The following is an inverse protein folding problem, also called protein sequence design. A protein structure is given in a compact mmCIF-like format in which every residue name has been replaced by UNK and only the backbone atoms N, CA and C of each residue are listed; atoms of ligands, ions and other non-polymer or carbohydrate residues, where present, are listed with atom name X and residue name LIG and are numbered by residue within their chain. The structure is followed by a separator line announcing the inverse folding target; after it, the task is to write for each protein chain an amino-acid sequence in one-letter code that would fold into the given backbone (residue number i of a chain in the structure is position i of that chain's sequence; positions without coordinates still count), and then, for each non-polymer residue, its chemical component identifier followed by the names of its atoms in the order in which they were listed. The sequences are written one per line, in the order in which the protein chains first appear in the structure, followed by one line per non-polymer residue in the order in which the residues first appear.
data_IF_355096464864
#
_entry.id   IF_355096464864
#
_cell.length_a   1.000
_cell.length_b   1.000
_cell.length_c   1.000
_cell.angle_alpha   90.00
_cell.angle_beta   90.00
_cell.angle_gamma   90.00
#
_symmetry.space_group_name_H-M   'P 1'
#
loop_
_entity.id
_entity.type
_entity.pdbx_description
1 polymer ?
#
# COMPACT_ATOMS: atom_id res chain seq x y z
N UNK A 1 -6.13 15.94 7.59
CA UNK A 1 -4.75 14.90 7.73
C UNK A 1 -3.90 14.09 6.82
N UNK A 2 -2.48 14.16 6.49
CA UNK A 2 -2.02 12.96 6.10
C UNK A 2 -1.46 12.08 6.55
N UNK A 3 -1.68 11.02 5.91
CA UNK A 3 -1.30 9.42 6.25
C UNK A 3 -1.19 8.75 5.23
N UNK A 4 -0.56 7.14 5.96
CA UNK A 4 -0.15 6.09 5.12
C UNK A 4 -0.68 5.22 5.35
N UNK A 5 -0.93 4.06 4.64
CA UNK A 5 -1.23 3.38 5.01
C UNK A 5 0.40 1.89 4.19
N UNK A 6 1.18 1.33 5.18
CA UNK A 6 1.58 0.22 4.61
C UNK A 6 1.44 -1.72 4.19
N UNK A 7 0.99 -2.13 3.50
CA UNK A 7 0.82 -3.34 3.25
C UNK A 7 2.07 -3.98 2.98
N UNK A 8 2.20 -4.73 3.48
CA UNK A 8 4.01 -6.07 3.13
C UNK A 8 3.34 -7.26 3.24
N UNK A 9 3.99 -7.67 1.74
CA UNK A 9 4.08 -9.36 1.64
C UNK A 9 5.03 -9.57 1.83
N UNK A 10 4.76 -10.87 2.21
CA UNK A 10 5.73 -12.02 1.41
C UNK A 10 5.68 -13.14 1.21
N UNK A 11 5.99 -13.41 -0.53
CA UNK A 11 5.66 -14.60 -1.25
C UNK A 11 6.80 -15.50 -1.92
N UNK A 12 6.38 -16.85 -1.83
CA UNK A 12 7.30 -17.24 -2.65
C UNK A 12 7.94 -16.83 -3.88
N UNK A 13 9.14 -16.81 -4.52
CA UNK A 13 9.82 -16.28 -5.78
C UNK A 13 9.28 -16.96 -6.81
N UNK A 14 8.58 -17.73 -7.23
CA UNK A 14 7.74 -18.36 -8.24
C UNK A 14 6.25 -17.53 -8.37
N UNK A 15 5.97 -17.46 -7.24
CA UNK A 15 4.94 -16.56 -7.45
C UNK A 15 4.98 -15.01 -7.13
N UNK A 16 6.06 -14.58 -7.41
CA UNK A 16 6.59 -13.29 -7.40
C UNK A 16 5.67 -11.92 -9.03
N UNK A 17 5.41 -12.57 -9.82
CA UNK A 17 4.60 -12.84 -10.70
C UNK A 17 3.43 -12.51 -10.70
N UNK A 18 2.59 -13.08 -10.16
CA UNK A 18 1.34 -13.22 -9.81
C UNK A 18 0.62 -11.98 -8.87
N UNK A 19 1.78 -12.16 -7.53
CA UNK A 19 1.74 -11.25 -6.66
C UNK A 19 1.68 -9.72 -7.35
N UNK A 20 2.71 -9.61 -7.93
CA UNK A 20 3.00 -8.18 -9.00
C UNK A 20 1.46 -7.31 -9.84
N UNK A 21 1.43 -8.57 -10.76
CA UNK A 21 -0.07 -8.27 -11.06
C UNK A 21 -0.99 -8.08 -10.16
N UNK A 22 -1.43 -8.89 -9.25
CA UNK A 22 -2.30 -8.24 -8.29
C UNK A 22 -2.10 -7.08 -7.89
N UNK A 23 -0.92 -6.93 -7.02
CA UNK A 23 -0.75 -5.58 -6.46
C UNK A 23 -0.96 -4.25 -7.23
N UNK A 24 -0.70 -4.59 -9.21
CA UNK A 24 -0.72 -3.49 -9.81
C UNK A 24 -2.45 -3.63 -10.67
N UNK A 25 -3.23 -4.14 -10.43
CA UNK A 25 -4.49 -4.29 -10.50
C UNK A 25 -5.09 -3.74 -9.14
N UNK A 26 -4.82 -4.00 -8.03
CA UNK A 26 -5.52 -3.04 -6.63
C UNK A 26 -4.88 -1.58 -7.12
N UNK A 27 -4.03 -1.11 -7.28
CA UNK A 27 -3.41 0.24 -7.65
C UNK A 27 -4.49 0.71 -8.26
N UNK A 28 -5.22 0.44 -10.37
CA UNK A 28 -5.80 0.72 -10.61
C UNK A 28 -7.24 0.58 -10.05
N UNK A 29 -7.36 -0.55 -9.09
CA UNK A 29 -9.19 -0.33 -8.79
C UNK A 29 -8.96 0.77 -7.74
N UNK A 30 -8.02 1.29 -6.73
CA UNK A 30 -8.72 2.50 -6.21
C UNK A 30 -8.05 3.77 -6.82
N UNK A 31 -7.62 3.99 -7.97
CA UNK A 31 -7.34 5.10 -8.91
C UNK A 31 -8.05 6.08 -8.97
N UNK A 32 -9.87 5.79 -8.99
CA UNK A 32 -11.00 6.62 -8.46
C UNK A 32 -11.74 7.30 -6.93
N UNK A 33 -10.73 6.93 -5.57
CA UNK A 33 -10.90 6.83 -4.82
C UNK A 33 -10.74 8.49 -4.37
N UNK A 34 -11.53 9.71 -4.01
CA UNK A 34 -11.23 10.94 -4.00
C UNK A 34 -10.25 11.88 -3.01
N UNK A 35 -10.19 9.71 -1.83
CA UNK A 35 -9.44 10.91 -0.75
C UNK A 35 -7.81 10.15 -0.85
N UNK A 36 -7.58 9.36 -2.06
CA UNK A 36 -6.22 8.85 -2.07
C UNK A 36 -5.40 9.78 -2.79
N UNK A 37 -4.42 10.41 -1.90
CA UNK A 37 -3.13 10.75 -3.07
C UNK A 37 -2.61 9.99 -3.68
N UNK A 38 -2.11 9.05 -3.43
CA UNK A 38 -1.02 8.02 -4.36
C UNK A 38 -1.31 6.88 -3.58
N UNK A 39 -1.47 5.93 -4.42
CA UNK A 39 -0.89 4.26 -4.57
C UNK A 39 0.46 3.82 -4.85
N UNK A 40 1.72 2.53 -4.35
CA UNK A 40 2.70 2.88 -4.96
C UNK A 40 2.75 1.81 -4.42
N UNK A 41 3.39 0.61 -5.39
CA UNK A 41 4.29 -0.74 -4.79
C UNK A 41 5.62 -0.93 -5.48
N UNK A 42 6.12 -1.18 -4.21
CA UNK A 42 7.86 -1.77 -4.14
C UNK A 42 7.69 -2.97 -3.81
N UNK A 43 8.73 -3.65 -4.91
CA UNK A 43 9.21 -4.90 -4.52
C UNK A 43 10.98 -4.23 -4.21
N UNK A 44 11.38 -5.51 -2.86
CA UNK A 44 12.18 -5.68 -2.33
C UNK A 44 13.74 -5.77 -2.44
N UNK A 45 14.28 -5.10 -3.18
CA UNK A 45 15.36 -5.44 -3.98
C UNK A 45 16.63 -6.64 -3.36
N UNK A 46 16.46 -6.36 -1.90
CA UNK A 46 17.47 -7.25 -1.00
C UNK A 46 16.67 -8.55 -1.02
N UNK A 47 15.40 -8.89 -0.45
CA UNK A 47 14.73 -9.70 -0.31
C UNK A 47 13.34 -9.77 -1.26
N UNK A 48 14.18 -10.91 -1.81
CA UNK A 48 13.17 -11.80 -3.06
C UNK A 48 11.83 -12.08 -2.93
N UNK A 49 10.63 -11.97 -3.37
CA UNK A 49 9.20 -11.91 -2.83
C UNK A 49 8.85 -11.04 -1.93
N UNK A 50 9.29 -10.02 -1.37
CA UNK A 50 9.16 -9.11 -0.86
C UNK A 50 8.41 -7.93 -1.14
N UNK A 51 7.56 -7.57 -0.42
CA UNK A 51 6.29 -6.29 -1.87
C UNK A 51 6.20 -5.65 -0.45
N UNK A 52 5.64 -3.92 -0.54
CA UNK A 52 5.05 -3.11 0.10
C UNK A 52 4.00 -2.59 -1.08
N UNK A 53 2.84 -2.50 -0.20
CA UNK A 53 1.87 -1.68 -1.39
C UNK A 53 1.95 -0.55 -0.03
N UNK A 54 2.08 0.99 -0.71
CA UNK A 54 2.06 1.83 0.20
C UNK A 54 0.42 2.59 -0.77
N UNK A 55 -0.59 2.62 0.08
CA UNK A 55 -1.25 4.00 0.01
C UNK A 55 -1.39 5.51 0.85
N UNK A 56 -1.34 6.44 -0.04
CA UNK A 56 -1.47 7.98 0.78
C UNK A 56 -2.77 8.42 0.87
N UNK A 57 -3.17 9.36 2.25
CA UNK A 57 -4.00 9.23 2.31
C UNK A 57 -4.46 10.71 2.53
N UNK A 58 -5.53 11.69 2.26
CA UNK A 58 -5.66 12.91 2.73
C UNK A 58 -7.29 12.82 3.46
N UNK A 59 -7.49 12.81 4.24
CA UNK A 59 -8.90 12.69 5.33
C UNK A 59 -8.86 14.05 6.43
N UNK A 60 -10.01 13.87 6.40
CA UNK A 60 -10.05 14.81 7.63
C UNK A 60 -9.65 14.14 9.49
N UNK A 61 -9.56 13.10 9.47
CA UNK A 61 -9.22 12.11 10.34
C UNK A 61 -9.05 10.42 10.17
N UNK A 62 -8.17 10.14 10.47
CA UNK A 62 -7.75 8.89 10.56
C UNK A 62 -8.16 7.68 11.12
N UNK A 63 -8.53 6.95 10.89
CA UNK A 63 -9.58 5.89 11.44
C UNK A 63 -8.15 4.88 11.83
N UNK A 64 -8.58 4.50 13.13
CA UNK A 64 -7.94 3.47 14.06
C UNK A 64 -7.49 2.52 13.33
N UNK A 65 -7.92 1.80 12.36
CA UNK A 65 -7.53 0.53 12.08
C UNK A 65 -7.15 0.46 10.05
N UNK A 66 -7.24 1.65 10.04
CA UNK A 66 -7.02 2.44 8.58
C UNK A 66 -8.21 2.41 7.27
N UNK A 67 -8.14 2.59 6.21
CA UNK A 67 -9.12 2.72 5.29
C UNK A 67 -9.82 1.85 5.07
N UNK A 68 -11.44 1.95 4.63
CA UNK A 68 -12.02 0.83 4.26
C UNK A 68 -11.07 0.01 2.89
N UNK A 69 -10.90 0.80 2.45
CA UNK A 69 -10.38 0.61 0.83
C UNK A 69 -9.00 -0.50 1.39
N UNK A 70 -8.07 0.05 2.52
CA UNK A 70 -7.24 -1.41 3.05
C UNK A 70 -7.55 -2.72 3.12
N UNK A 71 -8.80 -2.84 4.41
CA UNK A 71 -9.70 -3.81 4.84
C UNK A 71 -10.00 -4.58 3.83
N UNK A 72 -10.56 -3.83 2.62
CA UNK A 72 -11.26 -4.81 1.85
C UNK A 72 -10.17 -4.84 0.79
N UNK A 73 -8.67 -5.05 0.47
CA UNK A 73 -7.58 -5.21 0.36
C UNK A 73 -6.97 -6.12 0.37
N UNK A 74 -6.86 -6.47 1.85
CA UNK A 74 -6.29 -7.02 3.19
C UNK A 74 -6.51 -8.70 2.94
N UNK A 75 -8.06 -8.54 2.62
CA UNK A 75 -8.66 -10.33 2.73
C UNK A 75 -8.39 -10.59 1.15
N UNK A 76 -8.03 -10.24 0.45
CA UNK A 76 -7.64 -10.63 -1.07
C UNK A 76 -6.27 -10.93 -1.05
N UNK A 77 -5.22 -10.21 -0.42
CA UNK A 77 -3.54 -10.31 0.01
C UNK A 77 -3.21 -11.56 0.74
N UNK A 78 -4.12 -12.00 1.92
CA UNK A 78 -4.18 -13.20 2.66
C UNK A 78 -3.65 -14.27 1.56
N UNK A 79 -3.83 -14.74 0.52
CA UNK A 79 -3.67 -16.11 0.32
C UNK A 79 -2.16 -15.62 -1.04
N UNK A 80 -1.72 -14.50 -1.05
CA UNK A 80 -0.48 -13.71 -1.22
C UNK A 80 0.32 -13.56 -0.40
N UNK A 81 0.37 -13.98 0.72
CA UNK A 81 1.33 -13.69 1.60
C UNK A 81 1.61 -12.37 2.66
N UNK A 82 0.18 -11.55 3.09
CA UNK A 82 0.22 -10.99 3.89
C UNK A 82 0.67 -10.92 4.86
N UNK A 83 1.68 -10.11 5.07
CA UNK A 83 3.05 -10.39 6.47
C UNK A 83 2.27 -9.44 7.65
N UNK A 84 1.95 -7.64 6.98
CA UNK A 84 1.69 -7.15 8.12
C UNK A 84 0.68 -5.27 7.40
N UNK A 85 0.21 -5.30 7.80
CA UNK A 85 -0.28 -3.62 7.78
C UNK A 85 0.12 -2.79 8.94
N UNK A 86 -0.12 -1.69 8.48
CA UNK A 86 0.65 -0.55 9.32
C UNK A 86 -0.05 0.74 9.04
N UNK A 87 -0.47 1.39 9.70
CA UNK A 87 -1.15 2.79 9.86
C UNK A 87 -0.23 3.73 9.86
N UNK A 88 0.37 4.81 9.51
CA UNK A 88 1.17 6.00 10.02
C UNK A 88 0.90 7.17 9.87
N UNK A 89 0.69 8.22 10.42
CA UNK A 89 0.41 9.73 10.64
C UNK A 89 1.02 10.51 10.04
N UNK A 90 1.66 11.30 9.17
CA UNK A 90 2.38 12.04 8.56
C UNK A 90 2.86 13.17 10.11
N UNK A 91 3.94 13.14 10.15
CA UNK A 91 4.40 14.45 11.35
C UNK A 91 5.18 15.41 11.10
N UNK A 92 5.43 15.05 9.47
CA UNK A 92 6.56 16.43 8.56
C UNK A 92 6.58 15.83 7.50
N UNK A 93 6.68 16.76 6.36
CA UNK A 93 7.63 16.54 5.57
C UNK A 93 8.10 17.60 4.85
N UNK A 94 9.09 17.22 3.91
CA UNK A 94 10.10 17.94 2.96
C UNK A 94 10.07 17.26 1.54
N UNK A 95 9.60 18.91 0.92
CA UNK A 95 9.17 18.44 -0.46
C UNK A 95 10.54 19.33 -1.10
N UNK A 96 11.37 18.95 -1.75
CA UNK A 96 12.21 19.58 -3.11
C UNK A 96 11.52 19.52 -3.90
N UNK A 97 11.55 21.16 -4.02
CA UNK A 97 10.81 21.58 -5.84
C UNK A 97 11.46 21.40 -6.57
N UNK A 98 11.31 20.27 -7.64
CA UNK A 98 12.10 20.50 -8.94
C UNK A 98 11.75 21.96 -9.65
N UNK A 99 12.84 22.35 -9.86
CA UNK A 99 12.63 23.68 -10.63
C UNK A 99 13.30 23.32 -12.31
#
# INVERSE_FOLDING_TARGET
MRWMEEIRLRTQPKREKEVTDALLDIIESVRENPTLESALVYSHHAKPGGFSLILDWKTMSVPTHGSDTAMLILEGLKPLGLLDHTVMVEKGSFKKHNH
#
